data_IF_586515333417
#
_entry.id   IF_586515333417
#
_cell.length_a   1.000
_cell.length_b   1.000
_cell.length_c   1.000
_cell.angle_alpha   90.00
_cell.angle_beta   90.00
_cell.angle_gamma   90.00
#
_symmetry.space_group_name_H-M   'P 1'
#
loop_
_entity.id
_entity.type
_entity.pdbx_description
1 polymer ?
#
# COMPACT_ATOMS: atom_id res chain seq x y z
N UNK A 1 -6.84 -17.30 -13.01
CA UNK A 1 -6.24 -15.57 -14.21
C UNK A 1 -6.35 -14.75 -13.12
N UNK A 2 -7.85 -14.65 -12.56
CA UNK A 2 -8.35 -13.16 -11.79
C UNK A 2 -7.21 -12.80 -10.67
N UNK A 3 -6.09 -14.07 -10.11
CA UNK A 3 -5.15 -13.69 -9.06
C UNK A 3 -4.40 -13.17 -9.36
N UNK A 4 -4.16 -13.47 -10.55
CA UNK A 4 -2.99 -13.09 -11.45
C UNK A 4 -2.72 -11.17 -11.99
N UNK A 5 -4.11 -11.23 -12.33
CA UNK A 5 -4.71 -9.53 -12.04
C UNK A 5 -4.50 -8.72 -11.23
N UNK A 6 -5.07 -9.56 -10.35
CA UNK A 6 -4.88 -8.70 -8.88
C UNK A 6 -3.10 -8.35 -8.34
N UNK A 7 -2.11 -9.38 -8.53
CA UNK A 7 -1.17 -9.57 -8.39
C UNK A 7 -0.27 -8.38 -9.03
N UNK A 8 -0.90 -8.35 -10.58
CA UNK A 8 -0.01 -7.31 -11.93
C UNK A 8 -0.64 -5.63 -10.98
N UNK A 9 -2.00 -5.78 -10.23
CA UNK A 9 -2.39 -4.49 -10.27
C UNK A 9 -1.44 -4.00 -8.86
N UNK A 10 -1.67 -4.82 -8.18
CA UNK A 10 -0.68 -4.68 -6.82
C UNK A 10 0.78 -3.91 -6.98
N UNK A 11 1.68 -4.43 -8.14
CA UNK A 11 2.31 -4.07 -8.46
C UNK A 11 2.76 -2.66 -8.86
N UNK A 12 1.70 -2.36 -9.90
CA UNK A 12 1.82 -1.53 -11.18
C UNK A 12 0.68 -0.38 -9.64
N UNK A 13 0.50 -0.56 -8.30
CA UNK A 13 0.22 0.62 -7.74
C UNK A 13 0.84 1.02 -6.91
N UNK A 14 2.06 -0.11 -6.38
CA UNK A 14 3.50 0.20 -5.85
C UNK A 14 4.47 0.93 -6.89
N UNK A 15 4.64 0.43 -7.79
CA UNK A 15 5.48 1.17 -9.30
C UNK A 15 4.94 2.65 -8.83
N UNK A 16 3.45 3.48 -9.17
CA UNK A 16 3.16 4.56 -9.15
C UNK A 16 3.15 5.22 -7.88
N UNK A 17 3.46 4.53 -6.59
CA UNK A 17 3.22 5.14 -5.63
C UNK A 17 4.66 5.24 -5.00
N UNK A 18 6.22 4.67 -5.44
CA UNK A 18 7.35 4.54 -5.72
C UNK A 18 7.81 5.81 -6.51
N UNK A 19 7.15 5.98 -8.05
CA UNK A 19 7.06 7.23 -8.81
C UNK A 19 6.63 8.23 -8.55
N UNK A 20 5.67 8.69 -7.78
CA UNK A 20 4.83 9.61 -7.00
C UNK A 20 5.18 9.92 -5.30
N UNK A 21 6.55 9.54 -5.09
CA UNK A 21 6.91 9.32 -3.56
C UNK A 21 6.86 10.73 -3.20
N UNK A 22 7.61 11.36 -3.96
CA UNK A 22 7.22 13.48 -3.57
C UNK A 22 6.05 13.84 -3.99
N UNK A 23 5.20 13.38 -4.42
CA UNK A 23 4.24 14.31 -4.01
C UNK A 23 2.16 13.12 -4.01
N UNK A 24 2.64 11.97 -3.19
CA UNK A 24 1.61 11.72 -2.28
C UNK A 24 0.49 12.31 -2.13
N UNK A 25 0.56 13.87 -1.94
CA UNK A 25 -0.50 14.67 -1.96
C UNK A 25 -1.58 15.05 -3.12
N UNK A 26 -1.28 14.56 -4.35
CA UNK A 26 -2.13 14.67 -5.91
C UNK A 26 -2.53 13.26 -5.75
N UNK A 27 -2.30 11.98 -4.90
CA UNK A 27 -3.02 10.93 -4.90
C UNK A 27 -4.01 10.84 -3.34
N UNK A 28 -3.75 12.01 -2.84
CA UNK A 28 -4.71 11.84 -1.71
C UNK A 28 -5.93 11.63 -2.02
N UNK A 29 -6.77 11.75 -2.84
CA UNK A 29 -8.33 11.96 -3.26
C UNK A 29 -8.73 10.31 -3.38
N UNK A 30 -7.66 9.94 -4.74
CA UNK A 30 -7.77 8.89 -5.26
C UNK A 30 -7.63 7.95 -4.46
N UNK A 31 -6.79 7.75 -3.28
CA UNK A 31 -6.70 6.90 -2.10
C UNK A 31 -7.65 6.95 -1.31
N UNK A 32 -8.14 7.96 -0.67
CA UNK A 32 -9.63 7.98 0.05
C UNK A 32 -10.64 7.24 -0.98
N UNK A 33 -10.83 7.98 -1.89
CA UNK A 33 -11.87 7.23 -2.90
C UNK A 33 -11.73 5.46 -3.26
N UNK A 34 -10.25 5.33 -3.44
CA UNK A 34 -9.99 3.93 -2.68
C UNK A 34 -10.35 3.07 -1.60
N UNK A 35 -10.15 3.83 -0.52
CA UNK A 35 -10.30 3.43 0.67
C UNK A 35 -12.51 3.34 0.87
N UNK A 36 -12.45 4.61 0.48
CA UNK A 36 -14.67 4.45 0.24
C UNK A 36 -14.67 2.73 -0.11
N UNK A 37 -13.94 2.19 -1.67
CA UNK A 37 -14.44 0.95 -1.81
C UNK A 37 -13.80 -0.02 -1.36
N UNK A 38 -12.79 -0.07 -0.61
CA UNK A 38 -12.44 -1.31 0.82
C UNK A 38 -13.35 -1.23 1.64
N UNK A 39 -13.54 -0.01 2.00
CA UNK A 39 -14.54 -0.14 2.93
C UNK A 39 -16.18 -0.70 2.88
N UNK A 40 -17.07 -0.73 1.36
CA UNK A 40 -17.92 -1.05 0.73
C UNK A 40 -17.83 -2.83 0.71
N UNK A 41 -16.67 -3.16 0.57
CA UNK A 41 -16.41 -4.45 0.23
C UNK A 41 -16.35 -4.98 1.83
N UNK A 42 -16.57 -4.46 2.97
CA UNK A 42 -16.30 -5.05 4.30
C UNK A 42 -15.33 -5.52 5.17
N UNK A 43 -14.08 -4.29 4.16
CA UNK A 43 -12.72 -4.85 4.79
C UNK A 43 -12.40 -3.95 6.31
N UNK A 44 -11.86 -4.37 6.99
CA UNK A 44 -11.71 -3.82 8.35
C UNK A 44 -10.18 -3.05 7.67
N UNK A 45 -10.23 -1.78 8.26
CA UNK A 45 -8.84 -1.04 8.63
C UNK A 45 -7.95 -1.57 9.03
N UNK A 46 -8.37 -2.25 9.95
CA UNK A 46 -7.24 -3.22 10.60
C UNK A 46 -6.67 -4.86 9.98
N UNK A 47 -7.05 -4.98 8.92
CA UNK A 47 -6.29 -5.46 7.64
C UNK A 47 -5.71 -4.64 7.24
N UNK A 48 -5.31 -3.85 7.25
CA UNK A 48 -3.91 -3.09 6.29
C UNK A 48 -2.49 -3.30 7.63
N UNK A 49 -2.69 -3.40 8.46
CA UNK A 49 -1.74 -3.81 8.91
C UNK A 49 -0.81 -5.20 8.90
N UNK A 50 -1.97 -5.66 8.46
CA UNK A 50 -1.67 -7.16 8.21
C UNK A 50 -0.68 -7.47 6.62
N UNK A 51 -1.69 -6.73 5.63
CA UNK A 51 -1.31 -5.89 4.52
C UNK A 51 -0.13 -5.40 4.13
N UNK A 52 0.30 -4.47 5.10
CA UNK A 52 1.63 -4.22 5.13
C UNK A 52 2.90 -4.81 5.70
N UNK A 53 2.61 -5.83 6.62
CA UNK A 53 3.48 -7.20 7.42
C UNK A 53 3.77 -7.80 6.13
N UNK A 54 2.77 -8.06 5.49
CA UNK A 54 3.37 -9.17 4.29
C UNK A 54 3.84 -8.61 3.34
N UNK A 55 3.38 -7.35 2.76
CA UNK A 55 4.11 -6.66 1.93
C UNK A 55 5.77 -6.42 2.25
N UNK A 56 6.16 -6.17 3.59
CA UNK A 56 7.71 -6.36 3.94
C UNK A 56 8.14 -7.63 4.01
N UNK A 57 7.21 -8.35 4.17
CA UNK A 57 7.85 -9.74 4.67
C UNK A 57 7.95 -10.63 2.52
N UNK A 58 7.25 -10.11 2.19
CA UNK A 58 7.43 -10.40 0.57
C UNK A 58 8.81 -9.52 -0.37
N UNK A 59 9.31 -8.54 0.30
CA UNK A 59 10.10 -7.72 0.05
C UNK A 59 11.51 -7.87 0.57
N UNK A 60 11.49 -8.18 1.82
CA UNK A 60 12.49 -9.26 2.66
C UNK A 60 12.88 -10.52 1.92
N UNK A 61 11.83 -11.42 1.39
CA UNK A 61 12.16 -12.07 0.47
C UNK A 61 12.71 -12.35 -0.69
N UNK A 62 12.43 -11.37 -1.61
CA UNK A 62 12.60 -11.02 -2.83
C UNK A 62 14.02 -10.54 -2.77
N UNK A 63 14.18 -9.55 -1.70
CA UNK A 63 15.64 -8.78 -1.92
C UNK A 63 16.69 -9.54 -1.12
N UNK A 64 16.39 -10.15 -0.25
CA UNK A 64 16.87 -10.91 0.56
C UNK A 64 18.09 -10.14 1.04
N UNK A 65 19.69 -10.38 1.01
CA UNK A 65 20.67 -9.26 1.94
C UNK A 65 20.49 -7.89 1.48
N UNK A 66 19.98 -7.48 -0.04
CA UNK A 66 19.75 -6.40 -0.53
C UNK A 66 18.54 -5.53 0.42
N UNK A 67 17.87 -5.79 0.92
CA UNK A 67 16.91 -5.63 1.85
C UNK A 67 17.43 -4.88 3.30
N UNK A 68 17.73 -3.95 3.19
CA UNK A 68 18.12 -3.09 4.35
C UNK A 68 17.74 -2.54 5.31
N UNK A 69 17.60 -2.28 6.77
CA UNK A 69 17.00 -1.62 7.51
C UNK A 69 16.56 -0.20 6.98
N UNK A 70 17.40 0.45 6.33
CA UNK A 70 17.11 1.81 5.57
C UNK A 70 15.88 1.38 4.92
N UNK A 71 15.86 0.41 3.72
CA UNK A 71 15.10 0.02 3.26
C UNK A 71 13.82 -0.09 3.11
N UNK A 72 13.78 -1.07 4.65
CA UNK A 72 12.71 -1.71 5.28
C UNK A 72 11.44 -0.23 5.76
N UNK A 73 12.18 0.35 6.44
CA UNK A 73 12.21 1.61 7.39
C UNK A 73 11.16 2.54 6.23
N UNK A 74 12.04 2.64 4.97
CA UNK A 74 11.37 3.77 3.70
C UNK A 74 9.98 3.14 3.25
N UNK A 75 9.80 1.78 3.10
CA UNK A 75 8.80 0.97 2.83
C UNK A 75 7.56 1.62 3.50
N UNK A 76 7.86 0.92 4.77
CA UNK A 76 7.06 0.83 6.15
C UNK A 76 6.39 2.44 6.07
N UNK A 77 6.97 3.77 5.99
CA UNK A 77 6.80 4.82 6.22
C UNK A 77 6.14 5.43 4.78
N UNK A 78 6.36 5.11 3.50
CA UNK A 78 5.77 4.94 2.45
C UNK A 78 4.02 4.16 2.57
N UNK A 79 4.08 2.64 3.16
CA UNK A 79 3.12 1.93 3.29
C UNK A 79 1.72 2.57 4.35
N UNK A 80 2.76 3.35 5.28
CA UNK A 80 1.63 3.90 6.58
C UNK A 80 0.98 5.31 5.79
N UNK A 81 1.95 6.23 4.75
CA UNK A 81 1.09 7.11 4.37
C UNK A 81 0.31 6.78 3.56
N UNK A 82 0.21 5.89 2.72
CA UNK A 82 -1.00 5.00 1.40
C UNK A 82 -2.32 5.08 2.81
N UNK A 83 -1.72 4.27 3.50
CA UNK A 83 -2.85 3.67 4.70
C UNK A 83 -3.60 4.94 5.76
N UNK A 84 -2.51 5.69 5.42
CA UNK A 84 -3.84 7.41 6.25
C UNK A 84 -4.12 8.13 5.19
N UNK A 85 -3.73 7.92 4.02
CA UNK A 85 -5.04 8.60 2.80
C UNK A 85 -5.86 7.51 2.95
N UNK A 86 -5.95 6.27 2.54
CA UNK A 86 -6.90 5.64 2.29
C UNK A 86 -7.55 5.55 3.87
N UNK A 87 -6.96 5.53 4.76
CA UNK A 87 -8.30 5.57 6.23
C UNK A 87 -9.38 6.76 5.85
N UNK A 88 -8.94 8.14 5.15
CA UNK A 88 -10.06 8.91 5.30
C UNK A 88 -11.34 8.95 4.49
N UNK A 89 -10.97 7.50 3.79
CA UNK A 89 -12.16 6.58 3.28
C UNK A 89 -13.15 6.38 4.22
N UNK A 90 -12.91 5.69 5.55
CA UNK A 90 -13.75 5.73 6.58
C UNK A 90 -14.44 6.36 7.23
N UNK A 91 -13.57 7.50 7.62
CA UNK A 91 -14.18 9.13 7.82
C UNK A 91 -15.05 9.45 6.81
N UNK A 92 -16.71 9.22 7.20
CA UNK A 92 -18.36 9.63 6.92
C UNK A 92 -19.12 8.82 7.70
#
# INVERSE_FOLDING_TARGET
LDHIRKVMLVMLVIDTAVTNVEDLSSLEDYLAGLGKKHRAVGVKLSSFSTVGESLLYMLEKCLGPAFTPAMRAAWSQLYRAVVQAMSRGWDG
#
